data_IF_874812413394
#
_entry.id   IF_874812413394
#
_cell.length_a   1.000
_cell.length_b   1.000
_cell.length_c   1.000
_cell.angle_alpha   90.00
_cell.angle_beta   90.00
_cell.angle_gamma   90.00
#
_symmetry.space_group_name_H-M   'P 1'
#
loop_
_entity.id
_entity.type
_entity.pdbx_description
1 polymer ?
#
# COMPACT_ATOMS: atom_id res chain seq x y z
N UNK A 1 -20.74 -10.71 -16.24
CA UNK A 1 -21.04 -9.81 -14.93
C UNK A 1 -20.79 -8.60 -15.46
N UNK A 2 -21.74 -7.68 -14.97
CA UNK A 2 -21.58 -6.12 -15.64
C UNK A 2 -20.29 -5.71 -14.08
N UNK A 3 -19.33 -4.80 -14.60
CA UNK A 3 -18.27 -4.23 -13.54
C UNK A 3 -18.74 -2.93 -13.40
N UNK A 4 -19.11 -2.66 -12.10
CA UNK A 4 -19.47 -1.48 -11.32
C UNK A 4 -18.24 -1.02 -10.98
N UNK A 5 -18.31 0.28 -11.55
CA UNK A 5 -16.85 1.41 -11.59
C UNK A 5 -17.31 1.75 -10.21
N UNK A 6 -16.35 1.74 -8.98
CA UNK A 6 -16.52 2.42 -7.89
C UNK A 6 -15.74 3.63 -7.66
N UNK A 7 -14.30 3.56 -8.16
CA UNK A 7 -13.73 4.66 -7.96
C UNK A 7 -13.59 5.18 -9.62
N UNK A 8 -13.44 5.84 -10.21
CA UNK A 8 -12.37 6.39 -11.64
C UNK A 8 -11.39 7.25 -11.30
N UNK A 9 -10.47 7.82 -11.84
CA UNK A 9 -8.92 7.91 -11.72
C UNK A 9 -8.65 9.60 -11.20
N UNK A 10 -9.99 9.93 -11.63
CA UNK A 10 -9.70 11.23 -10.10
C UNK A 10 -9.87 10.89 -8.90
N UNK A 11 -11.21 10.25 -8.40
CA UNK A 11 -11.53 9.81 -7.24
C UNK A 11 -9.81 9.09 -6.74
N UNK A 12 -9.63 7.94 -7.27
CA UNK A 12 -8.17 7.23 -6.94
C UNK A 12 -7.15 8.46 -6.57
N UNK A 13 -7.01 9.46 -7.59
CA UNK A 13 -5.81 10.49 -7.24
C UNK A 13 -5.99 11.25 -5.76
N UNK A 14 -7.41 11.64 -5.29
CA UNK A 14 -7.98 12.07 -4.63
C UNK A 14 -7.44 11.76 -2.85
N UNK A 15 -7.86 10.70 -3.05
CA UNK A 15 -7.52 9.28 -2.27
C UNK A 15 -5.91 9.07 -1.55
N UNK A 16 -5.43 8.77 -3.09
CA UNK A 16 -4.12 9.56 -2.82
C UNK A 16 -3.23 10.07 -2.48
N UNK A 17 -3.80 11.66 -2.78
CA UNK A 17 -3.26 12.39 -2.12
C UNK A 17 -3.63 12.69 -0.74
N UNK A 18 -4.61 12.48 -0.30
CA UNK A 18 -4.89 12.31 1.19
C UNK A 18 -4.17 11.47 1.75
N UNK A 19 -4.35 10.37 1.43
CA UNK A 19 -3.39 9.23 2.53
C UNK A 19 -1.70 10.03 2.24
N UNK A 20 -1.30 10.52 1.17
CA UNK A 20 -0.16 11.11 1.69
C UNK A 20 0.33 12.59 2.33
N UNK A 21 -1.09 13.12 2.42
CA UNK A 21 -0.72 13.89 3.58
C UNK A 21 -1.36 13.06 5.29
N UNK A 22 -2.08 12.07 5.03
CA UNK A 22 -1.70 11.77 6.77
C UNK A 22 -0.76 11.02 7.04
N UNK A 23 0.33 10.47 5.84
CA UNK A 23 1.92 9.71 5.80
C UNK A 23 2.69 10.81 6.41
N UNK A 24 2.42 12.75 5.82
CA UNK A 24 3.21 13.27 6.13
C UNK A 24 2.89 14.11 7.42
N UNK A 25 1.98 13.84 8.17
CA UNK A 25 1.42 14.69 8.61
C UNK A 25 2.01 13.41 10.01
N UNK A 26 2.00 12.28 10.24
CA UNK A 26 2.71 10.72 11.45
C UNK A 26 4.37 11.06 10.97
N UNK A 27 4.75 11.83 10.26
CA UNK A 27 5.82 11.33 9.23
C UNK A 27 6.52 12.92 9.27
N UNK A 28 6.23 14.36 9.79
CA UNK A 28 6.88 15.36 9.57
C UNK A 28 8.36 15.88 10.29
N UNK A 29 8.67 14.99 11.24
CA UNK A 29 10.14 15.43 11.99
C UNK A 29 10.91 14.35 11.97
N UNK A 30 10.45 13.45 10.71
CA UNK A 30 11.76 12.21 9.96
C UNK A 30 12.42 12.70 9.14
N UNK A 31 13.66 12.79 9.02
CA UNK A 31 14.34 13.18 7.75
C UNK A 31 14.32 12.36 6.65
N UNK A 32 14.23 11.14 6.72
CA UNK A 32 14.03 9.96 5.66
C UNK A 32 12.74 9.14 6.14
N UNK A 33 12.12 8.78 5.21
CA UNK A 33 11.16 7.72 4.74
C UNK A 33 11.55 6.18 4.08
N UNK A 34 11.17 5.34 4.28
CA UNK A 34 10.73 4.50 3.27
C UNK A 34 10.01 3.68 2.98
N UNK A 35 9.78 3.70 1.61
CA UNK A 35 8.17 3.41 1.30
C UNK A 35 7.88 2.16 0.65
N UNK A 36 7.52 1.16 0.79
CA UNK A 36 7.28 -0.28 0.64
C UNK A 36 6.21 -0.07 -0.47
N UNK A 37 6.13 -0.85 -1.84
CA UNK A 37 5.09 -0.97 -2.65
C UNK A 37 5.24 -2.27 -2.91
N UNK A 38 3.97 -3.46 -2.17
CA UNK A 38 3.54 -4.41 -3.20
C UNK A 38 3.86 -4.87 -4.38
N UNK A 39 4.28 -5.59 -4.98
CA UNK A 39 4.67 -5.46 -6.61
C UNK A 39 3.04 -5.40 -7.25
N UNK A 40 2.83 -5.06 -8.41
CA UNK A 40 1.71 -4.65 -9.61
C UNK A 40 1.16 -2.99 -9.13
N UNK A 41 -0.24 -3.10 -8.78
CA UNK A 41 -0.74 -1.99 -8.38
C UNK A 41 -0.11 -1.29 -7.12
N UNK A 42 0.07 -2.00 -5.91
CA UNK A 42 0.94 -1.93 -4.81
C UNK A 42 2.39 -0.57 -5.24
N UNK A 43 2.98 -1.04 -6.39
CA UNK A 43 4.29 -0.39 -6.85
C UNK A 43 3.50 1.20 -7.13
N UNK A 44 2.46 0.89 -7.85
CA UNK A 44 2.61 1.78 -8.68
C UNK A 44 1.72 2.98 -7.71
N UNK A 45 0.61 2.39 -6.99
CA UNK A 45 0.03 3.45 -5.43
C UNK A 45 1.67 4.13 -4.94
N UNK A 46 2.05 3.54 -4.28
CA UNK A 46 3.48 3.26 -3.50
C UNK A 46 4.20 5.20 -4.65
N UNK A 47 4.68 4.62 -5.63
CA UNK A 47 5.30 5.73 -6.67
C UNK A 47 3.99 6.83 -6.93
N UNK A 48 3.15 7.29 -6.94
CA UNK A 48 2.48 8.14 -7.27
C UNK A 48 2.23 8.94 -5.59
N UNK A 49 2.11 7.96 -4.38
CA UNK A 49 2.19 8.58 -3.06
C UNK A 49 3.78 9.64 -2.54
N UNK A 50 4.73 8.84 -3.74
CA UNK A 50 5.77 9.22 -3.16
C UNK A 50 6.07 10.59 -4.30
N UNK A 51 5.04 10.94 -5.24
CA UNK A 51 4.91 11.88 -6.10
C UNK A 51 4.22 13.11 -5.42
N UNK A 52 3.10 13.01 -4.30
CA UNK A 52 2.61 13.83 -3.57
C UNK A 52 3.52 14.40 -2.47
N UNK A 53 4.22 13.66 -1.87
CA UNK A 53 4.73 13.73 -0.11
C UNK A 53 6.23 14.14 -1.44
N UNK A 54 7.22 14.51 -2.05
CA UNK A 54 8.16 15.24 -2.64
C UNK A 54 7.56 16.79 -3.03
N UNK A 55 5.89 16.94 -3.12
CA UNK A 55 5.52 17.91 -3.73
C UNK A 55 4.82 18.70 -2.41
N UNK A 56 4.40 17.77 -1.54
CA UNK A 56 4.28 18.59 -0.02
C UNK A 56 5.51 18.72 0.88
N UNK A 57 6.43 18.21 0.88
CA UNK A 57 7.45 18.36 1.92
C UNK A 57 8.95 17.91 1.58
N UNK A 58 9.56 17.55 2.14
CA UNK A 58 11.19 17.94 2.20
C UNK A 58 11.67 16.69 2.97
N UNK A 59 10.94 15.78 3.18
CA UNK A 59 11.40 14.52 3.58
C UNK A 59 11.80 14.06 2.83
N UNK A 60 13.06 12.59 2.59
CA UNK A 60 13.63 12.06 1.62
C UNK A 60 13.12 10.92 1.70
N UNK A 61 11.93 10.07 0.67
CA UNK A 61 11.89 9.04 0.44
C UNK A 61 12.70 8.20 -0.24
N UNK A 62 12.90 7.35 0.64
CA UNK A 62 13.42 5.83 -0.09
C UNK A 62 12.49 4.88 -0.51
N UNK A 63 12.46 4.32 -1.70
CA UNK A 63 11.42 3.37 -2.24
C UNK A 63 12.32 2.06 -2.82
N UNK A 64 11.06 1.02 -2.39
CA UNK A 64 11.05 -0.44 -2.43
C UNK A 64 10.35 -1.00 -2.94
N UNK A 65 10.19 -2.05 -3.72
CA UNK A 65 9.39 -2.40 -4.16
C UNK A 65 9.52 -3.96 -3.69
N UNK A 66 8.57 -4.63 -3.48
CA UNK A 66 8.37 -6.20 -2.23
C UNK A 66 7.35 -7.10 -3.46
N UNK A 67 8.70 -7.77 -4.19
CA UNK A 67 7.70 -9.31 -4.72
C UNK A 67 7.19 -10.22 -3.75
N UNK A 68 5.73 -10.58 -3.94
CA UNK A 68 5.30 -11.64 -3.64
C UNK A 68 4.36 -12.79 -4.20
N UNK A 69 4.91 -14.17 -4.10
CA UNK A 69 4.21 -15.29 -4.55
C UNK A 69 3.37 -15.58 -3.51
N UNK A 70 1.91 -14.81 -4.00
CA UNK A 70 0.75 -15.16 -3.25
C UNK A 70 0.60 -17.15 -3.31
N UNK A 71 1.23 -17.73 -4.14
CA UNK A 71 0.11 -19.34 -3.82
C UNK A 71 1.69 -19.82 -2.84
N UNK A 72 2.35 -19.19 -2.26
CA UNK A 72 3.65 -19.48 -1.36
C UNK A 72 4.77 -18.67 -0.83
N UNK A 73 3.80 -17.55 0.02
CA UNK A 73 4.21 -16.48 0.29
C UNK A 73 5.09 -16.61 1.33
N UNK A 74 5.27 -17.66 2.35
CA UNK A 74 6.47 -17.40 2.78
C UNK A 74 7.79 -17.84 3.07
N UNK A 75 7.91 -18.50 1.55
CA UNK A 75 9.26 -18.88 0.98
C UNK A 75 9.51 -17.58 -0.01
N UNK A 76 9.12 -16.96 -0.51
CA UNK A 76 9.10 -15.47 -1.28
C UNK A 76 9.13 -13.99 -1.35
N UNK A 77 8.75 -13.44 -0.11
CA UNK A 77 8.96 -12.12 -0.22
C UNK A 77 10.35 -11.75 -0.26
N UNK A 78 10.62 -11.27 -1.63
CA UNK A 78 11.80 -10.54 -2.37
C UNK A 78 11.79 -9.06 -1.88
N UNK A 79 12.62 -8.73 -1.20
CA UNK A 79 12.74 -7.34 -1.10
C UNK A 79 13.62 -6.72 -1.98
N UNK A 80 13.25 -6.07 -3.21
CA UNK A 80 14.33 -5.92 -4.24
C UNK A 80 15.14 -4.49 -3.90
N UNK A 81 16.21 -4.19 -4.15
CA UNK A 81 16.94 -3.55 -3.64
C UNK A 81 17.62 -3.62 -2.02
N UNK A 82 18.83 -4.53 -2.17
CA UNK A 82 19.52 -4.14 -0.93
C UNK A 82 20.07 -3.47 -0.28
N UNK A 83 20.35 -2.25 -0.79
CA UNK A 83 21.08 -1.26 -0.44
C UNK A 83 20.43 -0.16 0.80
N UNK A 84 19.12 -0.23 0.49
CA UNK A 84 17.88 0.43 2.15
C UNK A 84 18.55 -0.19 2.75
N UNK A 85 18.70 0.52 3.78
CA UNK A 85 18.83 0.27 5.20
C UNK A 85 17.67 0.71 5.86
N UNK A 86 16.46 0.03 6.60
CA UNK A 86 15.66 0.16 7.08
C UNK A 86 15.93 0.24 8.86
N UNK A 87 16.69 -0.17 9.23
CA UNK A 87 16.91 0.33 10.57
C UNK A 87 17.05 1.36 11.04
N UNK A 88 16.02 1.48 12.34
CA UNK A 88 15.59 2.79 13.06
C UNK A 88 14.97 3.95 12.10
N UNK A 89 14.06 3.43 10.71
CA UNK A 89 13.76 4.53 9.74
C UNK A 89 12.24 4.00 10.02
N UNK A 90 11.12 4.97 9.60
CA UNK A 90 10.02 4.73 9.45
C UNK A 90 9.36 4.30 8.08
N UNK A 91 8.74 3.06 8.39
CA UNK A 91 8.10 2.10 7.05
C UNK A 91 6.92 2.43 6.80
N UNK A 92 6.64 2.90 5.19
CA UNK A 92 5.20 2.49 5.27
C UNK A 92 4.64 1.61 3.95
N UNK A 93 4.46 0.64 4.29
CA UNK A 93 4.37 -0.22 3.40
C UNK A 93 2.70 -0.09 2.46
N UNK A 94 2.67 -0.53 1.16
CA UNK A 94 1.66 0.09 0.50
C UNK A 94 1.06 -1.37 -0.21
N UNK A 95 -0.04 -1.55 -0.48
CA UNK A 95 -0.81 -2.31 -1.07
C UNK A 95 -2.25 -1.91 -1.70
N UNK A 96 -2.75 -2.33 -3.11
CA UNK A 96 -3.58 -1.66 -3.44
C UNK A 96 -5.14 -2.43 -3.16
N UNK A 97 -5.31 -3.15 -2.42
CA UNK A 97 -6.73 -4.11 -1.73
C UNK A 97 -5.91 -5.02 -0.31
N UNK A 98 -6.32 -4.65 0.73
CA UNK A 98 -6.14 -5.38 2.17
C UNK A 98 -7.99 -6.19 2.13
N UNK A 99 -7.98 -7.66 1.62
CA UNK A 99 -8.70 -8.47 2.06
C UNK A 99 -8.98 -9.07 3.54
N UNK A 100 -8.20 -10.24 3.22
CA UNK A 100 -7.48 -10.82 4.60
C UNK A 100 -6.82 -10.65 5.23
N UNK A 101 -5.82 -9.59 4.87
CA UNK A 101 -4.67 -8.78 5.59
C UNK A 101 -3.66 -9.93 5.87
N UNK A 102 -4.09 -11.35 4.81
CA UNK A 102 -2.57 -12.32 5.11
C UNK A 102 -1.88 -12.04 3.75
N UNK A 103 -1.58 -11.03 3.30
CA UNK A 103 -0.22 -10.76 2.24
C UNK A 103 0.54 -9.76 2.93
N UNK A 104 -0.37 -8.40 3.94
CA UNK A 104 0.13 -7.34 4.84
C UNK A 104 0.62 -8.21 5.65
N UNK A 105 0.32 -9.26 6.66
CA UNK A 105 1.00 -9.90 7.54
C UNK A 105 2.40 -10.80 7.23
N UNK A 106 2.54 -11.39 5.83
CA UNK A 106 3.24 -11.93 5.18
C UNK A 106 4.67 -11.16 4.92
N UNK A 107 4.34 -9.99 4.54
CA UNK A 107 5.56 -8.77 4.34
C UNK A 107 5.76 -8.23 5.26
N UNK A 108 5.19 -7.72 6.45
CA UNK A 108 5.47 -7.08 7.70
C UNK A 108 6.53 -8.29 8.52
N UNK A 109 5.82 -9.58 8.30
CA UNK A 109 7.14 -10.33 9.12
C UNK A 109 8.42 -9.91 8.98
N UNK A 110 8.71 -10.12 7.66
CA UNK A 110 9.62 -9.73 6.69
C UNK A 110 10.47 -8.82 6.70
N UNK A 111 9.62 -7.43 7.16
CA UNK A 111 10.00 -6.15 7.44
C UNK A 111 10.67 -6.20 8.32
N UNK A 112 10.05 -6.90 9.55
CA UNK A 112 10.06 -6.70 11.09
C UNK A 112 11.68 -6.75 11.12
N UNK A 113 12.50 -8.31 10.43
CA UNK A 113 13.96 -8.46 10.42
C UNK A 113 14.70 -7.61 10.42
N UNK A 114 14.55 -6.66 9.75
CA UNK A 114 15.51 -5.20 8.94
C UNK A 114 15.05 -4.09 10.31
N UNK A 115 14.66 -4.28 11.33
CA UNK A 115 14.81 -3.56 13.10
C UNK A 115 14.20 -2.03 12.27
N UNK A 116 12.92 -2.10 11.56
CA UNK A 116 12.56 -0.36 11.60
C UNK A 116 12.29 0.02 13.01
N UNK A 117 11.76 1.76 12.78
CA UNK A 117 11.62 1.91 14.03
C UNK A 117 10.25 1.61 14.12
N UNK A 118 9.74 2.13 12.85
CA UNK A 118 7.97 1.77 12.85
C UNK A 118 7.71 1.08 11.46
N UNK A 119 6.47 0.43 11.55
CA UNK A 119 5.41 0.02 10.60
C UNK A 119 4.24 0.48 10.45
N UNK A 120 4.18 1.33 9.18
CA UNK A 120 2.50 1.82 8.89
C UNK A 120 2.12 1.15 7.47
N UNK A 121 0.71 0.97 7.37
CA UNK A 121 0.70 0.30 6.45
C UNK A 121 -0.70 1.35 5.57
N UNK A 122 -0.42 1.40 4.50
CA UNK A 122 -1.79 2.03 3.21
C UNK A 122 -2.31 0.78 2.49
N UNK A 123 -3.30 1.41 2.41
CA UNK A 123 -4.36 0.42 0.71
C UNK A 123 -5.19 1.70 0.37
N UNK A 124 -5.27 1.11 -0.95
CA UNK A 124 -6.21 2.20 -1.87
C UNK A 124 -7.99 1.58 -1.06
N UNK A 125 -8.10 0.10 -1.27
CA UNK A 125 -9.50 -0.04 -0.59
C UNK A 125 -9.17 -0.74 0.54
N UNK A 126 -9.75 -0.91 2.20
CA UNK A 126 -9.97 -1.99 2.83
C UNK A 126 -11.40 -3.05 2.05
N UNK A 127 -11.11 -3.80 2.59
CA UNK A 127 -12.21 -5.16 2.46
C UNK A 127 -12.90 -5.46 3.98
N UNK A 128 -13.66 -5.29 4.69
CA UNK A 128 -13.95 -5.11 6.04
C UNK A 128 -14.34 -6.98 6.55
N UNK A 129 -13.25 -7.54 5.70
CA UNK A 129 -13.05 -9.46 6.01
C UNK A 129 -11.74 -9.56 6.53
N UNK A 130 -11.14 -8.89 7.51
CA UNK A 130 -9.84 -9.01 7.89
C UNK A 130 -10.39 -10.86 8.83
N UNK A 131 -9.27 -11.55 8.54
CA UNK A 131 -9.20 -12.87 8.95
C UNK A 131 -7.98 -12.63 9.94
N UNK A 132 -7.10 -11.86 9.70
CA UNK A 132 -5.70 -11.58 10.53
C UNK A 132 -5.54 -10.64 11.11
N UNK A 133 -4.88 -10.57 12.30
CA UNK A 133 -4.79 -8.96 13.51
C UNK A 133 -4.35 -8.39 12.49
N UNK A 134 -4.36 -7.11 11.50
CA UNK A 134 -3.26 -6.27 10.69
C UNK A 134 -4.39 -4.98 10.99
N UNK A 135 -4.06 -3.58 11.43
CA UNK A 135 -4.19 -2.46 11.27
C UNK A 135 -3.80 -2.19 10.13
N UNK A 136 -4.75 -1.41 9.68
CA UNK A 136 -4.45 -0.93 8.54
C UNK A 136 -4.63 0.69 9.06
N UNK A 137 -3.63 2.10 8.76
CA UNK A 137 -2.82 3.12 9.36
C UNK A 137 -3.58 4.10 8.60
N UNK A 138 -3.61 4.19 6.75
CA UNK A 138 -4.31 4.74 6.15
C UNK A 138 -5.25 3.93 4.89
N UNK A 139 -6.55 4.44 4.49
CA UNK A 139 -7.18 3.78 4.06
C UNK A 139 -7.78 4.99 2.82
N UNK A 140 -8.30 4.46 1.55
CA UNK A 140 -8.59 4.94 0.55
C UNK A 140 -9.99 5.14 0.73
N UNK A 141 -10.34 3.82 0.51
CA UNK A 141 -11.77 3.85 0.68
C UNK A 141 -11.98 2.63 1.55
N UNK A 142 -13.08 2.06 2.76
CA UNK A 142 -13.39 1.24 3.29
C UNK A 142 -14.87 0.55 2.72
N UNK A 143 -14.71 -0.52 2.09
CA UNK A 143 -15.64 -1.18 1.40
C UNK A 143 -16.10 -2.81 2.55
N UNK A 144 -17.74 -2.40 3.07
CA UNK A 144 -18.38 -3.87 3.31
C UNK A 144 -19.17 -4.32 2.00
N UNK A 145 -18.51 -5.36 1.82
CA UNK A 145 -18.98 -6.34 0.40
C UNK A 145 -19.78 -7.53 0.97
N UNK A 146 -20.26 -8.63 0.15
CA UNK A 146 -20.14 -9.66 0.13
C UNK A 146 -19.32 -10.73 0.05
N UNK A 147 -19.00 -11.67 0.66
CA UNK A 147 -17.55 -12.82 0.16
C UNK A 147 -17.91 -13.19 -1.05
N UNK A 148 -18.98 -13.17 -1.75
CA UNK A 148 -18.82 -13.45 -3.12
C UNK A 148 -18.11 -12.67 -4.07
N UNK A 149 -18.55 -11.28 -3.74
CA UNK A 149 -17.87 -10.02 -4.51
C UNK A 149 -16.03 -9.80 -4.77
N UNK A 150 -15.49 -9.64 -5.62
CA UNK A 150 -14.39 -9.43 -6.06
C UNK A 150 -14.43 -7.88 -6.23
N UNK A 151 -12.73 -7.00 -5.20
CA UNK A 151 -12.46 -5.78 -5.78
C UNK A 151 -11.00 -5.83 -7.00
N UNK A 152 -11.38 -5.12 -7.72
CA UNK A 152 -10.07 -5.16 -8.96
C UNK A 152 -9.84 -3.60 -9.12
N UNK A 153 -8.22 -3.34 -8.77
CA UNK A 153 -8.12 -2.37 -8.93
C UNK A 153 -7.24 -2.14 -10.73
N UNK A 154 -7.03 -1.42 -11.50
CA UNK A 154 -6.65 -1.30 -12.62
C UNK A 154 -6.25 -0.11 -13.07
N UNK A 155 -4.98 -0.11 -13.70
CA UNK A 155 -4.06 0.83 -13.53
C UNK A 155 -3.83 1.29 -14.90
N UNK A 156 -4.68 0.49 -16.52
CA UNK A 156 -4.29 0.55 -17.79
C UNK A 156 -4.71 2.03 -17.93
N UNK A 157 -4.08 2.29 -19.56
CA UNK A 157 -4.22 4.01 -19.82
C UNK A 157 -5.48 3.80 -20.09
N UNK A 158 -6.36 3.34 -20.91
CA UNK A 158 -7.89 3.45 -20.55
C UNK A 158 -8.70 2.68 -20.20
N UNK A 159 -7.98 2.15 -18.70
CA UNK A 159 -8.97 1.84 -17.95
C UNK A 159 -8.78 1.67 -16.45
N UNK A 160 -8.51 3.03 -16.00
CA UNK A 160 -8.27 3.40 -14.40
C UNK A 160 -9.39 3.43 -13.57
N UNK A 161 -9.33 2.73 -12.86
CA UNK A 161 -10.78 2.88 -11.81
C UNK A 161 -10.41 1.35 -10.44
N UNK A 162 -11.41 1.71 -9.69
CA UNK A 162 -11.43 0.61 -8.62
C UNK A 162 -12.94 -0.19 -9.26
N UNK A 163 -13.29 -1.14 -9.46
CA UNK A 163 -14.18 -2.05 -10.01
C UNK A 163 -14.50 -3.46 -8.70
N UNK A 164 -15.83 -3.31 -8.66
CA UNK A 164 -16.75 -4.71 -8.24
C UNK A 164 -17.29 -5.60 -8.98
N UNK A 165 -16.72 -6.20 -8.95
CA UNK A 165 -17.20 -8.01 -9.78
C UNK A 165 -17.81 -9.27 -9.03
#
# INVERSE_FOLDING_TARGET
MQENKILNKDEIGDKIKRISYEIYEENFNEKSIVICGIENNGTIIAKKVIQELESISKINVEFLSIELDKKKPLKTVQIKDSNIIMKDKSVILIDDVSNTGSTLIYVLSRLLELQPKKINTAVLVNRDHTLFPIKINYIGLSLSTSLNNHIEVKFKENDIGVFLT
#
